data_IF_307561993682
#
_entry.id   IF_307561993682
#
_cell.length_a   1.000
_cell.length_b   1.000
_cell.length_c   1.000
_cell.angle_alpha   90.00
_cell.angle_beta   90.00
_cell.angle_gamma   90.00
#
_symmetry.space_group_name_H-M   'P 1'
#
loop_
_entity.id
_entity.type
_entity.pdbx_description
1 polymer ?
#
# COMPACT_ATOMS: atom_id res chain seq x y z
N UNK A 1 12.91 -11.37 -32.97
CA UNK A 1 11.88 -10.24 -32.69
C UNK A 1 12.01 -9.54 -31.69
N UNK A 2 12.36 -9.40 -31.09
CA UNK A 2 12.73 -9.03 -29.50
C UNK A 2 13.13 -7.74 -29.14
N UNK A 3 14.20 -7.29 -29.85
CA UNK A 3 14.99 -5.77 -29.83
C UNK A 3 13.94 -5.07 -29.67
N UNK A 4 13.53 -3.96 -30.48
CA UNK A 4 12.75 -2.98 -30.57
C UNK A 4 11.62 -2.99 -29.81
N UNK A 5 10.65 -3.51 -29.65
CA UNK A 5 9.79 -3.93 -29.19
C UNK A 5 9.53 -4.67 -27.86
N UNK A 6 10.70 -5.38 -27.65
CA UNK A 6 10.68 -6.13 -25.84
C UNK A 6 11.40 -4.37 -25.68
N UNK A 7 12.26 -4.01 -26.26
CA UNK A 7 12.84 -3.13 -25.27
C UNK A 7 11.84 -1.47 -25.29
N UNK A 8 10.72 -1.73 -26.16
CA UNK A 8 9.76 -0.61 -25.65
C UNK A 8 9.23 -1.06 -24.33
N UNK A 9 9.06 -2.18 -24.26
CA UNK A 9 7.80 -2.72 -23.42
C UNK A 9 8.51 -2.75 -21.88
N UNK A 10 9.83 -3.40 -22.10
CA UNK A 10 10.67 -2.86 -20.94
C UNK A 10 10.99 -1.38 -20.02
N UNK A 11 11.14 -0.66 -21.19
CA UNK A 11 11.10 0.98 -20.77
C UNK A 11 9.61 1.19 -20.13
N UNK A 12 8.51 0.92 -20.69
CA UNK A 12 6.92 1.47 -20.04
C UNK A 12 7.20 0.44 -18.64
N UNK A 13 7.82 -0.60 -18.76
CA UNK A 13 7.41 -1.30 -17.09
C UNK A 13 8.16 -0.92 -16.38
N UNK A 14 9.57 -0.42 -16.50
CA UNK A 14 10.05 0.62 -15.86
C UNK A 14 9.73 1.57 -15.23
N UNK A 15 9.20 2.40 -15.95
CA UNK A 15 8.25 3.91 -15.95
C UNK A 15 6.90 3.70 -14.75
N UNK A 16 6.57 2.07 -15.24
CA UNK A 16 5.57 1.62 -14.29
C UNK A 16 6.23 1.58 -12.82
N UNK A 17 7.14 0.81 -13.11
CA UNK A 17 7.62 0.37 -11.56
C UNK A 17 8.41 1.79 -10.78
N UNK A 18 8.94 2.86 -11.50
CA UNK A 18 8.82 3.79 -10.90
C UNK A 18 8.11 4.78 -10.39
N UNK A 19 6.72 4.48 -10.68
CA UNK A 19 5.93 5.44 -10.28
C UNK A 19 5.40 4.89 -8.95
N UNK A 20 5.35 3.46 -9.27
CA UNK A 20 4.65 2.59 -8.69
C UNK A 20 5.06 2.58 -6.66
N UNK A 21 7.04 2.64 -6.90
CA UNK A 21 7.87 3.64 -5.89
C UNK A 21 7.36 4.41 -5.17
N UNK A 22 7.39 5.54 -6.25
CA UNK A 22 6.91 6.51 -5.42
C UNK A 22 5.54 7.02 -4.88
N UNK A 23 4.46 6.22 -5.45
CA UNK A 23 3.11 6.67 -4.58
C UNK A 23 2.84 5.46 -3.33
N UNK A 24 3.76 4.54 -3.55
CA UNK A 24 3.92 3.53 -2.18
C UNK A 24 4.82 4.35 -1.23
N UNK A 25 5.92 5.54 -1.40
CA UNK A 25 6.63 6.08 -0.65
C UNK A 25 5.52 7.41 0.42
N UNK A 26 4.79 7.88 -0.96
CA UNK A 26 3.95 9.26 -0.28
C UNK A 26 2.75 8.43 0.57
N UNK A 27 2.31 7.04 0.00
CA UNK A 27 1.12 5.94 0.90
C UNK A 27 2.16 6.19 2.51
N UNK A 28 2.86 5.51 2.72
CA UNK A 28 3.52 5.25 3.98
C UNK A 28 4.27 6.61 4.35
N UNK A 29 4.31 7.90 3.84
CA UNK A 29 4.03 9.13 4.77
C UNK A 29 3.18 8.94 5.28
N UNK A 30 1.85 8.93 4.46
CA UNK A 30 0.43 9.69 5.24
C UNK A 30 0.12 8.59 6.44
N UNK A 31 0.29 7.42 5.75
CA UNK A 31 -0.15 6.36 7.30
C UNK A 31 1.13 6.47 8.40
N UNK A 32 2.26 6.99 8.30
CA UNK A 32 3.02 6.97 9.13
C UNK A 32 2.33 8.66 10.14
N UNK A 33 1.92 9.54 9.58
CA UNK A 33 1.07 10.53 9.64
C UNK A 33 0.27 9.93 10.50
N UNK A 34 -0.35 9.04 9.98
CA UNK A 34 -1.84 8.39 10.90
C UNK A 34 -1.28 7.71 12.29
N UNK A 35 0.13 7.05 12.05
CA UNK A 35 0.58 6.15 13.13
C UNK A 35 0.59 7.61 14.08
N UNK A 36 1.22 8.77 13.90
CA UNK A 36 1.82 9.57 14.90
C UNK A 36 0.31 10.00 15.62
N UNK A 37 -0.58 10.36 14.74
CA UNK A 37 -2.08 11.03 15.25
C UNK A 37 -2.31 9.57 16.41
N UNK A 38 -2.41 8.42 15.99
CA UNK A 38 -2.73 7.14 16.72
C UNK A 38 -2.08 7.51 18.02
N UNK A 39 -0.65 7.31 18.18
CA UNK A 39 -0.22 7.08 19.13
C UNK A 39 -0.43 9.00 20.36
N UNK A 40 -0.39 9.76 19.83
CA UNK A 40 -1.09 10.99 20.43
C UNK A 40 -2.38 10.81 20.86
N UNK A 41 -3.64 10.19 20.40
CA UNK A 41 -4.26 10.18 21.08
C UNK A 41 -4.91 8.66 21.56
N UNK A 42 -3.66 8.10 21.76
CA UNK A 42 -3.73 6.65 22.51
C UNK A 42 -4.93 5.84 21.51
N UNK A 43 -4.82 5.40 20.48
CA UNK A 43 -5.60 4.50 19.75
C UNK A 43 -4.88 3.65 18.80
N UNK A 44 -5.83 2.20 19.15
CA UNK A 44 -4.47 1.29 18.56
C UNK A 44 -3.89 1.30 17.44
N UNK A 45 -3.02 0.42 17.21
CA UNK A 45 -2.10 0.55 16.01
C UNK A 45 -2.99 -0.10 14.68
N UNK A 46 -4.11 -1.33 15.16
CA UNK A 46 -4.57 -1.65 13.94
C UNK A 46 -5.85 -1.34 14.48
N UNK A 47 -6.98 -1.50 13.01
CA UNK A 47 -8.40 -1.09 13.03
C UNK A 47 -8.67 -1.77 11.80
N UNK A 48 -9.14 -3.07 12.30
CA UNK A 48 -9.70 -4.07 11.83
C UNK A 48 -11.08 -3.90 10.67
N UNK A 49 -12.17 -2.89 11.22
CA UNK A 49 -12.75 -2.08 10.56
C UNK A 49 -12.72 -1.90 9.73
N UNK A 50 -11.28 -0.54 9.27
CA UNK A 50 -10.70 -0.15 8.53
C UNK A 50 -10.44 -0.77 7.06
N UNK A 51 -9.60 -1.83 7.80
CA UNK A 51 -8.70 -2.92 6.84
C UNK A 51 -10.13 -4.15 6.05
N UNK A 52 -11.20 -4.15 6.66
CA UNK A 52 -11.70 -4.75 5.51
C UNK A 52 -12.85 -3.52 4.82
N UNK A 53 -13.18 -3.04 5.08
CA UNK A 53 -13.52 -1.31 3.98
C UNK A 53 -12.48 -1.20 2.60
N UNK A 54 -11.26 -1.13 3.38
CA UNK A 54 -10.24 -1.26 2.70
C UNK A 54 -10.07 -2.39 1.59
N UNK A 55 -10.33 -3.25 1.85
CA UNK A 55 -10.18 -4.84 0.78
C UNK A 55 -11.02 -4.63 0.13
N UNK A 56 -12.78 -4.13 0.31
CA UNK A 56 -14.11 -4.41 -0.10
C UNK A 56 -13.44 -3.39 -1.40
N UNK A 57 -13.08 -2.73 -0.94
CA UNK A 57 -12.99 -1.23 -2.06
C UNK A 57 -11.84 -1.69 -2.99
N UNK A 58 -10.46 -2.01 -2.80
CA UNK A 58 -9.86 -2.60 -3.15
C UNK A 58 -10.08 -3.71 -4.47
N UNK A 59 -10.81 -4.79 -3.97
CA UNK A 59 -11.50 -5.66 -4.72
C UNK A 59 -12.45 -4.93 -5.65
N UNK A 60 -13.24 -3.97 -5.69
CA UNK A 60 -13.90 -3.53 -6.61
C UNK A 60 -12.89 -2.62 -7.79
N UNK A 61 -12.10 -1.77 -7.06
CA UNK A 61 -11.23 -1.08 -7.82
C UNK A 61 -10.55 -1.93 -8.69
N UNK A 62 -9.83 -3.28 -8.07
CA UNK A 62 -9.22 -4.01 -9.06
C UNK A 62 -9.56 -4.30 -10.47
N UNK A 63 -11.39 -5.21 -9.90
CA UNK A 63 -12.24 -5.66 -11.18
C UNK A 63 -12.38 -4.23 -11.99
N UNK A 64 -12.33 -3.04 -11.44
CA UNK A 64 -12.94 -2.34 -12.58
C UNK A 64 -11.78 -1.80 -13.39
N UNK A 65 -10.30 -1.75 -12.99
CA UNK A 65 -8.87 -2.32 -13.74
C UNK A 65 -8.64 -3.41 -14.19
N UNK A 66 -9.48 -4.05 -14.37
CA UNK A 66 -9.23 -5.62 -14.95
C UNK A 66 -8.18 -6.51 -14.12
N UNK A 67 -7.61 -6.10 -13.26
CA UNK A 67 -6.41 -6.64 -12.02
C UNK A 67 -7.44 -7.53 -11.32
N UNK A 68 -6.39 -8.68 -11.54
CA UNK A 68 -7.02 -9.61 -10.05
C UNK A 68 -7.46 -9.42 -8.44
N UNK A 69 -8.28 -9.55 -8.50
CA UNK A 69 -9.30 -8.94 -6.97
C UNK A 69 -8.36 -9.61 -6.07
N UNK A 70 -7.98 -11.29 -6.16
CA UNK A 70 -7.39 -11.83 -5.27
C UNK A 70 -5.90 -11.25 -4.81
N UNK A 71 -5.24 -10.75 -6.33
CA UNK A 71 -4.20 -9.80 -6.13
C UNK A 71 -3.71 -9.07 -5.17
N UNK A 72 -4.70 -8.00 -5.56
CA UNK A 72 -4.87 -6.90 -5.17
C UNK A 72 -5.02 -6.85 -3.69
N UNK A 73 -5.96 -7.54 -3.00
CA UNK A 73 -6.22 -8.21 -1.14
C UNK A 73 -4.92 -8.75 -0.95
N UNK A 74 -3.81 -9.72 -1.01
CA UNK A 74 -2.74 -9.56 -1.01
C UNK A 74 -1.85 -8.81 -0.87
N UNK A 75 -1.83 -7.82 -2.11
CA UNK A 75 -1.13 -6.56 -1.85
C UNK A 75 -1.30 -5.96 -0.82
N UNK A 76 -2.69 -5.77 -0.89
CA UNK A 76 -2.80 -4.81 0.81
C UNK A 76 -2.56 -5.19 1.65
N UNK A 77 -3.09 -6.37 1.88
CA UNK A 77 -2.31 -7.03 3.37
C UNK A 77 -1.43 -6.81 3.36
N UNK A 78 -0.15 -6.89 2.32
CA UNK A 78 1.31 -6.46 2.66
C UNK A 78 1.47 -5.42 3.18
N UNK A 79 0.64 -4.92 2.93
CA UNK A 79 0.65 -3.11 3.28
C UNK A 79 0.32 -2.92 4.16
N UNK A 80 -0.54 -3.55 5.00
CA UNK A 80 -1.08 -3.58 6.21
C UNK A 80 -0.82 -3.76 7.20
N UNK A 81 0.29 -5.01 6.82
CA UNK A 81 1.30 -5.55 7.76
C UNK A 81 2.55 -4.46 8.32
N UNK A 82 3.00 -4.05 7.23
CA UNK A 82 3.71 -2.93 7.19
C UNK A 82 3.25 -2.00 7.98
N UNK A 83 2.20 -1.24 7.60
CA UNK A 83 1.74 0.15 8.24
C UNK A 83 1.46 -0.11 9.47
N UNK A 84 0.58 -1.43 10.41
CA UNK A 84 1.16 -1.83 11.55
C UNK A 84 2.00 -1.66 12.50
N UNK A 85 2.85 -2.92 11.26
CA UNK A 85 4.13 -2.36 12.16
C UNK A 85 5.46 -0.97 12.65
N UNK A 86 4.93 -0.34 11.43
CA UNK A 86 5.33 1.11 11.65
C UNK A 86 4.63 1.41 13.23
N UNK A 87 3.24 1.67 13.06
CA UNK A 87 2.16 2.27 14.15
C UNK A 87 2.57 1.65 15.41
N UNK A 88 3.36 0.29 15.98
CA UNK A 88 3.72 -0.16 16.76
C UNK A 88 4.71 0.35 17.37
N UNK A 89 5.92 0.23 16.27
CA UNK A 89 7.04 0.87 16.27
C UNK A 89 7.32 2.68 16.85
N UNK A 90 6.27 3.49 16.58
CA UNK A 90 5.90 4.43 17.00
C UNK A 90 5.41 5.33 17.82
N UNK A 91 4.19 4.12 18.02
CA UNK A 91 3.59 4.08 19.86
C UNK A 91 4.91 3.67 20.79
N UNK A 92 5.78 2.63 20.18
CA UNK A 92 6.62 1.96 21.49
C UNK A 92 7.64 3.24 21.44
N UNK A 93 7.81 4.25 20.61
CA UNK A 93 8.87 5.68 20.73
C UNK A 93 8.25 6.56 21.63
N UNK A 94 7.47 5.90 21.91
CA UNK A 94 6.23 7.38 22.33
C UNK A 94 6.16 7.02 23.83
N UNK A 95 5.96 5.73 24.12
CA UNK A 95 5.93 5.50 25.08
C UNK A 95 6.12 4.54 26.47
#
# INVERSE_FOLDING_TARGET
MTGPELLRLRDSIDNIDAALIHLLAERFKCTQAVGEYKATHNLPPADPGREAAQIARLRRLATEAKLDPDFAEKFLNFIVTEVIRHHEAIRRERG
#
